data_IF_366300456159
#
_entry.id   IF_366300456159
#
_cell.length_a   1.000
_cell.length_b   1.000
_cell.length_c   1.000
_cell.angle_alpha   90.00
_cell.angle_beta   90.00
_cell.angle_gamma   90.00
#
_symmetry.space_group_name_H-M   'P 1'
#
loop_
_entity.id
_entity.type
_entity.pdbx_description
1 polymer ?
#
# COMPACT_ATOMS: atom_id res chain seq x y z
N UNK A 1 23.01 7.33 13.31
CA UNK A 1 23.63 8.66 12.66
C UNK A 1 22.57 8.66 11.60
N UNK A 2 21.74 10.04 11.35
CA UNK A 2 21.37 10.61 10.51
C UNK A 2 21.01 10.23 9.04
N UNK A 3 19.77 9.99 8.80
CA UNK A 3 19.36 10.27 7.36
C UNK A 3 18.91 11.69 7.08
N UNK A 4 20.12 12.33 6.64
CA UNK A 4 19.96 13.96 5.96
C UNK A 4 19.26 13.76 4.73
N UNK A 5 17.90 13.85 4.49
CA UNK A 5 17.16 14.50 3.39
C UNK A 5 17.27 16.24 3.30
N UNK A 6 18.43 16.59 2.46
CA UNK A 6 18.86 17.73 2.00
C UNK A 6 17.69 18.47 0.91
N UNK A 7 16.90 19.65 1.12
CA UNK A 7 15.98 20.27 -0.03
C UNK A 7 17.38 20.98 -1.11
N UNK A 8 16.94 20.89 -2.11
CA UNK A 8 17.58 21.80 -3.24
C UNK A 8 16.04 22.07 -4.46
N UNK A 9 15.96 23.17 -3.72
CA UNK A 9 14.70 24.25 -5.47
C UNK A 9 15.36 24.77 -6.39
N UNK A 10 15.24 25.11 -7.53
CA UNK A 10 13.62 25.81 -7.96
C UNK A 10 13.00 25.65 -9.07
N UNK A 11 11.36 25.70 -9.21
CA UNK A 11 10.77 26.30 -10.04
C UNK A 11 10.35 25.81 -11.80
N UNK A 12 9.96 24.69 -11.92
CA UNK A 12 9.26 25.51 -13.34
C UNK A 12 7.68 24.96 -13.35
N UNK A 13 6.91 26.06 -13.64
CA UNK A 13 5.49 25.98 -14.08
C UNK A 13 5.21 25.60 -15.54
N UNK A 14 4.57 24.38 -15.65
CA UNK A 14 3.87 24.16 -17.01
C UNK A 14 2.67 23.42 -16.71
N UNK A 15 1.69 23.98 -17.00
CA UNK A 15 0.33 23.35 -17.70
C UNK A 15 0.13 22.05 -18.49
N UNK A 16 -0.60 21.21 -18.23
CA UNK A 16 -1.04 20.63 -19.12
C UNK A 16 -0.89 18.91 -18.83
N UNK A 17 -2.04 18.65 -18.48
CA UNK A 17 -2.52 16.90 -18.67
C UNK A 17 -2.24 15.81 -18.40
N UNK A 18 -2.72 15.08 -17.49
CA UNK A 18 -2.92 13.75 -17.04
C UNK A 18 -1.89 12.73 -17.54
N UNK A 19 -1.24 12.40 -16.98
CA UNK A 19 -0.04 11.38 -16.39
C UNK A 19 0.34 11.17 -14.71
N UNK A 20 -0.86 10.49 -13.82
CA UNK A 20 -0.40 10.10 -12.32
C UNK A 20 1.54 9.89 -12.07
N UNK A 21 1.71 10.58 -12.13
CA UNK A 21 3.48 10.02 -11.52
C UNK A 21 3.96 10.67 -9.77
N UNK A 22 3.18 8.71 -9.99
CA UNK A 22 3.40 8.60 -8.61
C UNK A 22 4.68 7.81 -8.53
N UNK A 23 5.79 8.67 -8.54
CA UNK A 23 7.27 8.69 -7.89
C UNK A 23 7.72 9.07 -7.07
N UNK A 24 7.14 8.61 -5.46
CA UNK A 24 6.67 8.77 -4.13
C UNK A 24 7.90 7.68 -3.83
N UNK A 25 9.07 7.44 -3.87
CA UNK A 25 10.24 6.34 -3.83
C UNK A 25 10.48 7.21 -2.46
N UNK A 26 10.28 7.56 -1.14
CA UNK A 26 10.48 8.58 0.38
C UNK A 26 9.86 8.57 0.88
N UNK A 27 9.43 7.46 2.18
CA UNK A 27 8.66 8.02 3.23
C UNK A 27 6.83 8.04 3.02
N UNK A 28 6.81 6.86 2.18
CA UNK A 28 4.47 6.72 2.05
C UNK A 28 5.05 5.96 3.24
N UNK A 29 3.92 6.16 4.03
CA UNK A 29 2.82 5.43 5.01
C UNK A 29 2.18 4.10 3.72
N UNK A 30 2.40 3.11 4.08
CA UNK A 30 2.33 1.60 3.23
C UNK A 30 1.05 2.11 2.97
N UNK A 31 0.40 2.28 4.02
CA UNK A 31 -1.38 2.41 4.03
C UNK A 31 -1.91 3.52 2.78
N UNK A 32 -1.42 4.54 2.93
CA UNK A 32 -1.94 5.08 1.76
C UNK A 32 -2.27 4.56 0.06
N UNK A 33 -1.63 3.70 0.25
CA UNK A 33 -1.62 3.05 -1.73
C UNK A 33 -3.28 2.59 -1.67
N UNK A 34 -3.63 3.38 -2.50
CA UNK A 34 -4.93 3.02 -2.84
C UNK A 34 -5.46 1.26 -3.68
N UNK A 35 -6.43 0.67 -3.02
CA UNK A 35 -6.77 -0.93 -3.66
C UNK A 35 -5.87 -0.99 -5.50
N UNK A 36 -6.79 -0.13 -6.05
CA UNK A 36 -6.00 -0.11 -7.66
C UNK A 36 -4.44 -0.40 -7.32
N UNK A 37 -4.04 0.29 -6.86
CA UNK A 37 -2.65 0.61 -6.88
C UNK A 37 -1.77 -1.00 -6.25
N UNK A 38 -3.03 -1.20 -5.18
CA UNK A 38 -2.59 -2.90 -4.79
C UNK A 38 -3.07 -3.90 -5.88
N UNK A 39 -4.21 -3.44 -6.40
CA UNK A 39 -4.61 -4.55 -7.48
C UNK A 39 -3.33 -4.80 -8.59
N UNK A 40 -2.35 -3.79 -9.00
CA UNK A 40 -2.00 -2.85 -9.99
C UNK A 40 -0.45 -4.10 -9.47
N UNK A 41 -0.17 -4.46 -8.48
CA UNK A 41 0.84 -4.99 -8.00
C UNK A 41 1.07 -6.75 -7.79
N UNK A 42 1.91 -7.21 -8.92
CA UNK A 42 2.36 -8.59 -8.65
C UNK A 42 1.99 -9.12 -7.29
N UNK A 43 1.41 -10.73 -7.31
CA UNK A 43 1.64 -11.12 -5.51
C UNK A 43 3.21 -10.53 -4.66
N UNK A 44 4.20 -10.87 -5.53
CA UNK A 44 5.69 -10.99 -4.66
C UNK A 44 5.13 -9.34 -3.50
N UNK A 45 4.96 -8.34 -4.40
CA UNK A 45 4.90 -6.97 -4.37
C UNK A 45 3.91 -7.02 -3.16
N UNK A 46 2.59 -7.29 -3.43
CA UNK A 46 1.47 -7.14 -2.22
C UNK A 46 1.97 -7.80 -1.29
N UNK A 47 3.13 -8.90 -1.05
CA UNK A 47 3.45 -9.22 0.33
C UNK A 47 4.03 -8.39 0.87
N UNK A 48 4.84 -7.88 0.09
CA UNK A 48 5.69 -6.86 0.83
C UNK A 48 5.13 -5.69 1.33
N UNK A 49 4.13 -5.32 0.51
CA UNK A 49 2.92 -4.18 1.16
C UNK A 49 2.33 -4.68 2.37
N UNK A 50 1.60 -5.86 2.48
CA UNK A 50 1.04 -6.65 3.93
C UNK A 50 1.93 -6.86 4.78
N UNK A 51 3.65 -7.02 4.19
CA UNK A 51 4.69 -7.30 5.58
C UNK A 51 4.63 -5.30 5.94
N UNK A 52 4.77 -4.64 5.13
CA UNK A 52 5.13 -3.24 5.67
C UNK A 52 4.11 -2.16 6.00
N UNK A 53 3.04 -3.16 5.90
CA UNK A 53 1.58 -2.45 7.08
C UNK A 53 1.58 -3.13 7.74
N UNK A 54 1.98 -4.48 8.33
CA UNK A 54 2.79 -4.69 9.44
C UNK A 54 3.50 -3.89 10.62
N UNK A 55 4.57 -3.48 9.47
CA UNK A 55 5.56 -3.08 10.30
C UNK A 55 5.40 -1.84 11.05
N UNK A 56 4.90 -0.82 9.36
CA UNK A 56 3.93 0.33 9.74
C UNK A 56 2.70 0.57 11.40
N UNK A 57 2.50 -0.79 11.57
CA UNK A 57 1.32 -0.83 12.88
C UNK A 57 2.14 -1.48 13.66
N UNK A 58 3.31 -1.56 14.13
CA UNK A 58 4.27 -2.31 15.15
C UNK A 58 3.22 -3.75 15.49
N UNK A 59 2.44 -4.50 14.25
CA UNK A 59 2.17 -5.92 14.40
C UNK A 59 3.77 -6.26 14.19
N UNK A 60 3.34 -7.96 14.66
CA UNK A 60 4.50 -9.02 14.14
C UNK A 60 4.44 -9.77 12.79
N UNK A 61 5.54 -9.34 12.22
CA UNK A 61 5.65 -9.88 10.42
C UNK A 61 5.83 -10.99 10.74
N UNK A 62 6.49 -11.80 11.21
CA UNK A 62 6.48 -13.26 11.10
C UNK A 62 5.36 -14.37 11.97
N UNK A 63 4.28 -13.61 12.57
CA UNK A 63 3.20 -14.43 12.85
C UNK A 63 2.42 -14.48 11.48
N UNK A 64 2.14 -16.05 11.04
CA UNK A 64 1.32 -16.34 9.93
C UNK A 64 -0.09 -15.72 10.05
N UNK A 65 -0.63 -15.65 11.14
CA UNK A 65 -1.77 -15.42 11.17
C UNK A 65 -2.29 -14.20 10.84
N UNK A 66 -1.02 -12.96 11.61
CA UNK A 66 -1.66 -11.77 11.38
C UNK A 66 -1.56 -11.58 9.51
N UNK A 67 -0.11 -12.40 9.04
CA UNK A 67 0.23 -11.86 7.64
C UNK A 67 -1.26 -12.77 6.71
N UNK A 68 -1.50 -13.53 7.18
CA UNK A 68 -2.80 -14.40 6.21
C UNK A 68 -4.45 -13.52 6.79
N UNK A 69 -4.74 -12.57 7.70
CA UNK A 69 -5.63 -12.64 8.23
C UNK A 69 -5.54 -10.83 7.75
N UNK A 70 -4.49 -9.92 7.42
CA UNK A 70 -4.47 -9.00 6.76
C UNK A 70 -4.21 -9.22 5.20
N UNK A 71 -3.59 -10.18 4.84
CA UNK A 71 -3.70 -10.40 3.28
C UNK A 71 -5.28 -11.01 2.89
N UNK A 72 -6.02 -11.84 3.66
CA UNK A 72 -7.83 -11.92 3.39
C UNK A 72 -8.38 -10.45 3.55
N UNK A 73 -7.81 -9.66 4.92
CA UNK A 73 -8.95 -8.41 4.83
C UNK A 73 -8.64 -7.46 3.79
N UNK A 74 -7.29 -7.08 3.16
CA UNK A 74 -7.14 -6.95 2.23
C UNK A 74 -8.03 -7.25 0.57
N UNK A 75 -7.46 -8.78 0.60
CA UNK A 75 -8.54 -8.95 -0.67
C UNK A 75 -9.53 -8.94 -0.84
N UNK A 76 -10.45 -8.98 0.54
CA UNK A 76 -11.87 -8.78 0.40
C UNK A 76 -12.18 -7.41 0.05
N UNK A 77 -11.59 -6.76 0.90
CA UNK A 77 -11.71 -5.28 1.09
C UNK A 77 -11.71 -4.69 -0.62
N UNK A 78 -10.60 -4.95 -1.01
CA UNK A 78 -10.03 -4.61 -2.52
C UNK A 78 -10.45 -5.03 -3.56
N UNK A 79 -11.25 -6.33 -3.39
CA UNK A 79 -11.71 -7.37 -4.20
C UNK A 79 -11.17 -8.19 -5.36
N UNK A 80 -9.57 -8.14 -4.60
CA UNK A 80 -8.14 -8.48 -5.32
C UNK A 80 -7.91 -10.48 -5.07
N UNK A 81 -8.10 -10.88 -5.98
CA UNK A 81 -8.10 -12.32 -5.61
C UNK A 81 -7.51 -13.16 -6.69
N UNK A 82 -6.68 -14.03 -6.08
CA UNK A 82 -5.40 -14.79 -6.81
C UNK A 82 -3.81 -14.26 -6.81
N UNK A 83 -3.40 -14.46 -7.96
CA UNK A 83 -2.06 -14.33 -7.95
C UNK A 83 -1.91 -13.75 -9.40
N UNK A 84 -2.59 -13.16 -10.07
CA UNK A 84 -2.81 -12.13 -11.36
C UNK A 84 -2.58 -10.71 -10.83
N UNK A 85 -1.76 -9.68 -11.33
CA UNK A 85 -1.96 -8.59 -11.66
C UNK A 85 -3.88 -8.01 -12.13
N UNK A 86 -4.06 -6.82 -11.75
CA UNK A 86 -5.19 -6.69 -12.25
C UNK A 86 -5.09 -4.89 -12.45
N UNK A 87 -5.49 -4.16 -13.24
CA UNK A 87 -5.44 -3.04 -13.67
C UNK A 87 -5.99 -2.12 -12.55
N UNK A 88 -7.41 -2.77 -12.48
CA UNK A 88 -8.24 -2.04 -11.03
C UNK A 88 -8.30 -3.29 -10.52
N UNK A 89 -9.00 -2.69 -8.80
CA UNK A 89 -9.45 -3.68 -8.05
C UNK A 89 -10.76 -3.67 -8.17
N UNK A 90 -11.22 -4.91 -7.66
CA UNK A 90 -12.89 -5.18 -8.08
C UNK A 90 -13.69 -4.43 -7.30
N UNK A 91 -13.27 -4.01 -6.04
CA UNK A 91 -13.93 -2.63 -4.74
C UNK A 91 -13.25 -1.94 -4.12
N UNK A 92 -13.63 -1.15 -3.61
CA UNK A 92 -12.96 0.19 -3.12
C UNK A 92 -11.31 0.50 -4.02
N UNK A 93 -11.84 0.86 -5.46
CA UNK A 93 -10.99 1.24 -6.13
C UNK A 93 -9.55 2.33 -5.62
N UNK A 94 -10.48 3.18 -5.54
CA UNK A 94 -9.51 4.57 -4.77
C UNK A 94 -9.64 4.46 -3.35
N UNK A 95 -10.04 3.81 -2.35
CA UNK A 95 -9.82 3.78 -1.38
C UNK A 95 -8.80 3.17 -0.72
N UNK A 96 -7.74 3.99 0.14
CA UNK A 96 -6.35 4.04 0.61
C UNK A 96 -6.48 2.21 1.47
N UNK A 97 -5.44 1.60 1.23
CA UNK A 97 -5.63 0.49 1.80
C UNK A 97 -5.61 0.22 3.66
N UNK A 98 -5.29 0.59 4.08
CA UNK A 98 -5.12 0.94 5.43
C UNK A 98 -6.78 1.09 6.25
N UNK A 99 -7.81 1.29 5.13
CA UNK A 99 -9.13 1.47 5.80
C UNK A 99 -9.37 -0.48 5.80
N UNK A 100 -8.61 -1.49 4.98
CA UNK A 100 -9.12 -2.55 5.22
C UNK A 100 -9.17 -3.68 6.56
N UNK A 101 -8.27 -2.65 7.40
CA UNK A 101 -8.42 -3.22 8.91
C UNK A 101 -8.89 -2.87 9.77
N UNK A 102 -9.36 -2.39 10.73
CA UNK A 102 -9.61 -1.95 11.93
C UNK A 102 -7.97 -2.60 12.99
N UNK A 103 -6.85 -1.29 12.92
CA UNK A 103 -5.90 -1.24 13.46
C UNK A 103 -5.78 -1.65 15.60
N UNK A 104 -7.10 -1.37 16.03
CA UNK A 104 -7.23 -1.56 17.40
C UNK A 104 -7.50 -2.92 17.61
N UNK A 105 -7.30 -3.56 16.73
CA UNK A 105 -7.48 -5.29 16.52
C UNK A 105 -6.11 -5.83 16.76
N UNK A 106 -5.50 -6.60 17.67
CA UNK A 106 -4.00 -7.67 17.78
C UNK A 106 -4.36 -8.66 16.90
N UNK A 107 -5.74 -9.25 16.66
CA UNK A 107 -5.51 -10.08 16.05
C UNK A 107 -6.54 -10.29 15.20
N UNK A 108 -6.15 -11.68 14.28
CA UNK A 108 -6.88 -11.61 12.71
C UNK A 108 -7.02 -12.77 12.35
#
# INVERSE_FOLDING_TARGET
MNAFCRPEHPVVMVLAAVMAVGIMAGCSNPGTATCDEYASQPYSERKKTVKALLEAHNLETISVSNTLGLQQALSKYCGVYGFNTTDKAGSNGSSPIDKAVNWASEKW
#
